data_IF_755842789441
#
_entry.id   IF_755842789441
#
_cell.length_a   1.000
_cell.length_b   1.000
_cell.length_c   1.000
_cell.angle_alpha   90.00
_cell.angle_beta   90.00
_cell.angle_gamma   90.00
#
_symmetry.space_group_name_H-M   'P 1'
#
loop_
_entity.id
_entity.type
_entity.pdbx_description
1 polymer ?
#
# COMPACT_ATOMS: atom_id res chain seq x y z
N UNK A 1 49.60 8.50 23.25
CA UNK A 1 48.95 8.85 21.82
C UNK A 1 48.41 7.07 22.16
N UNK A 2 47.02 7.58 21.91
CA UNK A 2 46.29 6.30 21.08
C UNK A 2 45.63 5.11 22.23
N UNK A 3 45.07 5.12 23.22
CA UNK A 3 44.21 3.81 23.07
C UNK A 3 42.39 4.39 23.29
N UNK A 4 42.32 5.47 23.72
CA UNK A 4 40.94 5.74 23.88
C UNK A 4 40.58 5.98 22.98
N UNK A 5 41.05 6.20 21.57
CA UNK A 5 39.95 7.11 20.36
C UNK A 5 39.57 5.29 19.67
N UNK A 6 39.73 4.79 19.63
CA UNK A 6 38.91 3.05 19.15
C UNK A 6 37.75 2.78 19.65
N UNK A 7 37.44 3.24 20.75
CA UNK A 7 36.39 2.13 21.78
C UNK A 7 35.09 3.28 21.45
N UNK A 8 35.49 4.29 21.35
CA UNK A 8 34.31 5.73 20.97
C UNK A 8 34.18 6.01 19.48
N UNK A 9 34.54 4.75 18.47
CA UNK A 9 34.38 4.99 16.76
C UNK A 9 33.66 3.64 17.03
N UNK A 10 33.55 2.53 17.93
CA UNK A 10 32.55 1.74 17.90
C UNK A 10 31.21 2.13 18.64
N UNK A 11 31.08 2.87 19.60
CA UNK A 11 29.58 3.32 19.92
C UNK A 11 28.87 4.18 19.05
N UNK A 12 29.73 5.23 18.55
CA UNK A 12 29.60 6.26 17.04
C UNK A 12 28.40 4.93 16.22
N UNK A 13 29.13 3.65 15.77
CA UNK A 13 28.82 2.95 14.44
C UNK A 13 27.32 2.14 15.48
N UNK A 14 26.69 2.34 16.19
CA UNK A 14 25.91 1.43 17.16
C UNK A 14 24.90 2.44 16.77
N UNK A 15 24.74 4.00 17.06
CA UNK A 15 23.91 4.56 16.82
C UNK A 15 23.11 5.15 15.24
N UNK A 16 24.16 4.12 14.19
CA UNK A 16 23.75 4.59 13.44
C UNK A 16 23.34 3.62 12.15
N UNK A 17 22.93 2.35 12.44
CA UNK A 17 22.10 1.68 11.72
C UNK A 17 20.53 1.70 12.36
N UNK A 18 19.85 3.06 12.00
CA UNK A 18 18.95 3.65 11.10
C UNK A 18 18.65 2.53 9.98
N UNK A 19 17.78 1.67 10.17
CA UNK A 19 16.78 1.48 9.05
C UNK A 19 15.87 0.56 9.60
N UNK A 20 14.50 1.16 10.81
CA UNK A 20 13.72 0.52 10.59
C UNK A 20 12.96 1.46 8.99
N UNK A 21 12.92 0.14 8.36
CA UNK A 21 11.67 -0.05 7.45
C UNK A 21 10.36 0.10 8.01
N UNK A 22 10.03 1.24 8.52
CA UNK A 22 8.78 1.01 8.83
C UNK A 22 7.95 0.76 7.49
N UNK A 23 7.92 -0.62 6.71
CA UNK A 23 6.73 -0.93 5.85
C UNK A 23 4.96 -0.22 6.05
N UNK A 24 5.19 1.14 5.25
CA UNK A 24 3.73 1.41 5.31
C UNK A 24 3.21 0.83 4.27
N UNK A 25 1.74 0.67 4.81
CA UNK A 25 0.91 -0.48 3.90
C UNK A 25 -0.51 0.84 3.57
N UNK A 26 -0.61 1.21 2.38
CA UNK A 26 -1.67 2.02 2.31
C UNK A 26 -3.11 1.34 1.11
N UNK A 27 -4.41 0.84 2.54
CA UNK A 27 -5.14 0.48 2.25
C UNK A 27 -6.05 1.86 1.57
N UNK A 28 -6.98 1.54 0.20
CA UNK A 28 -8.03 2.14 -0.53
C UNK A 28 -9.38 1.25 -0.83
N UNK A 29 -10.08 2.01 0.09
CA UNK A 29 -11.76 1.42 -0.02
C UNK A 29 -12.85 2.33 -1.06
N UNK A 30 -13.05 2.06 -1.91
CA UNK A 30 -14.66 2.90 -2.20
C UNK A 30 -15.43 3.23 -1.60
N UNK A 31 -15.73 4.12 -1.12
CA UNK A 31 -16.81 4.88 -0.41
C UNK A 31 -17.98 5.67 -1.26
N UNK A 32 -18.07 5.96 -2.40
CA UNK A 32 -18.95 5.58 -3.71
C UNK A 32 -19.56 4.56 -4.58
N UNK A 33 -20.06 3.49 -4.22
CA UNK A 33 -20.68 2.59 -5.39
C UNK A 33 -21.23 3.20 -6.69
N UNK A 34 -21.81 4.26 -6.54
CA UNK A 34 -22.55 4.49 -7.97
C UNK A 34 -21.46 5.26 -8.96
N UNK A 35 -19.65 5.10 -8.46
CA UNK A 35 -18.96 6.41 -9.70
C UNK A 35 -18.53 5.38 -11.03
N UNK A 36 -18.81 3.80 -9.97
CA UNK A 36 -18.65 2.67 -11.59
C UNK A 36 -19.91 2.72 -12.38
N UNK A 37 -21.02 3.21 -12.02
CA UNK A 37 -21.95 3.80 -13.41
C UNK A 37 -22.49 4.90 -13.81
N UNK A 38 -21.31 6.22 -13.24
CA UNK A 38 -21.47 7.68 -14.14
C UNK A 38 -20.87 7.28 -15.09
N UNK A 39 -21.55 8.48 -16.83
CA UNK A 39 -20.78 8.48 -17.94
C UNK A 39 -19.46 9.05 -17.45
N UNK A 40 -19.00 9.54 -16.54
CA UNK A 40 -17.34 10.03 -16.79
C UNK A 40 -16.57 8.97 -16.66
N UNK A 41 -17.02 7.61 -15.72
CA UNK A 41 -16.48 7.20 -15.81
C UNK A 41 -15.90 5.70 -16.34
N UNK A 42 -17.24 5.73 -17.32
CA UNK A 42 -17.56 5.09 -18.54
C UNK A 42 -17.05 5.23 -19.72
N UNK A 43 -16.71 7.06 -19.85
CA UNK A 43 -15.80 7.26 -20.87
C UNK A 43 -14.04 6.94 -20.25
N UNK A 44 -13.96 6.93 -19.06
CA UNK A 44 -12.06 6.98 -19.01
C UNK A 44 -12.23 5.16 -19.35
N UNK A 45 -13.06 4.23 -19.04
CA UNK A 45 -12.53 3.08 -18.88
C UNK A 45 -12.61 3.10 -20.73
N UNK A 46 -12.97 3.36 -21.28
CA UNK A 46 -13.13 3.49 -23.04
C UNK A 46 -12.06 4.04 -23.64
N UNK A 47 -11.59 5.19 -22.64
CA UNK A 47 -10.59 6.00 -23.60
C UNK A 47 -9.12 5.57 -23.48
N UNK A 48 -8.62 5.01 -22.01
CA UNK A 48 -7.83 4.79 -21.31
C UNK A 48 -6.57 3.48 -21.81
N UNK A 49 -5.67 3.18 -22.02
CA UNK A 49 -5.01 2.02 -21.92
C UNK A 49 -5.91 0.16 -21.74
N UNK A 50 -5.22 -0.76 -22.48
CA UNK A 50 -5.63 -1.92 -22.01
C UNK A 50 -5.11 -2.14 -20.36
N UNK A 51 -4.13 -1.81 -20.06
CA UNK A 51 -4.02 -2.44 -18.56
C UNK A 51 -5.24 -1.59 -17.74
N UNK A 52 -5.35 -0.35 -18.05
CA UNK A 52 -6.60 0.36 -17.15
C UNK A 52 -7.85 0.24 -17.30
N UNK A 53 -7.95 -0.43 -18.35
CA UNK A 53 -9.30 -0.87 -19.08
C UNK A 53 -9.63 -1.74 -18.31
N UNK A 54 -8.99 -2.89 -17.64
CA UNK A 54 -8.66 -4.12 -16.94
C UNK A 54 -9.06 -3.99 -15.66
N UNK A 55 -8.34 -3.06 -15.10
CA UNK A 55 -8.56 -2.51 -13.80
C UNK A 55 -9.93 -2.35 -13.08
N UNK A 56 -10.37 -1.00 -14.12
CA UNK A 56 -11.88 -0.13 -14.13
C UNK A 56 -12.58 -0.84 -14.30
N UNK A 57 -12.89 -2.23 -15.38
CA UNK A 57 -13.78 -3.11 -15.58
C UNK A 57 -14.39 -4.15 -14.52
N UNK A 58 -12.56 -4.57 -13.78
CA UNK A 58 -12.65 -5.22 -12.85
C UNK A 58 -13.42 -4.16 -11.16
N UNK A 59 -12.96 -3.19 -11.30
CA UNK A 59 -13.78 -2.45 -9.98
C UNK A 59 -14.78 -1.95 -10.81
N UNK A 60 -15.75 -2.10 -11.26
CA UNK A 60 -17.25 -1.53 -12.32
C UNK A 60 -18.08 -3.42 -11.72
N UNK A 61 -17.45 -4.82 -12.16
CA UNK A 61 -18.38 -5.66 -11.93
C UNK A 61 -18.03 -5.96 -10.47
N UNK A 62 -16.99 -5.42 -9.52
CA UNK A 62 -16.78 -5.74 -8.43
C UNK A 62 -17.11 -4.84 -6.91
N UNK A 63 -17.65 -3.26 -7.84
CA UNK A 63 -17.54 -2.21 -6.60
C UNK A 63 -18.76 -3.06 -5.32
N UNK A 64 -20.10 -3.59 -5.95
CA UNK A 64 -20.85 -4.36 -5.13
C UNK A 64 -20.38 -5.37 -4.13
N UNK A 65 -19.33 -5.68 -4.25
CA UNK A 65 -19.07 -6.99 -3.59
C UNK A 65 -17.83 -6.32 -2.26
N UNK A 66 -17.51 -4.90 -2.22
CA UNK A 66 -16.95 -4.23 -1.35
C UNK A 66 -15.42 -4.90 -1.82
N UNK A 67 -14.74 -3.35 -2.26
CA UNK A 67 -13.52 -3.55 -2.91
C UNK A 67 -12.25 -3.06 -1.48
N UNK A 68 -11.29 -3.91 -1.47
CA UNK A 68 -10.25 -3.51 -0.68
C UNK A 68 -9.24 -3.35 -1.46
N UNK A 69 -7.72 -2.74 -1.74
CA UNK A 69 -7.08 -2.46 -2.57
C UNK A 69 -5.71 -1.66 -1.44
N UNK A 70 -4.92 -2.81 -1.26
CA UNK A 70 -3.47 -2.64 -0.55
C UNK A 70 -2.69 -2.46 -1.30
N UNK A 71 -1.74 -1.32 -0.98
CA UNK A 71 -0.37 -0.92 -1.42
C UNK A 71 0.55 -2.01 -0.68
N UNK A 72 1.43 -2.44 -1.04
CA UNK A 72 2.36 -4.09 -0.16
C UNK A 72 3.52 -3.49 -0.50
N UNK A 73 4.14 -2.07 -1.05
CA UNK A 73 5.35 -1.63 -0.83
C UNK A 73 6.58 -2.02 -1.88
N UNK A 74 6.27 -3.63 -2.32
CA UNK A 74 7.61 -4.16 -2.98
C UNK A 74 6.88 -4.74 -3.91
N UNK A 75 5.76 -4.63 -3.93
CA UNK A 75 4.71 -5.00 -4.91
C UNK A 75 3.70 -4.21 -5.56
N UNK A 76 2.73 -4.69 -6.90
CA UNK A 76 1.70 -4.57 -7.50
C UNK A 76 0.96 -4.10 -6.44
N UNK A 77 0.15 -2.62 -6.46
CA UNK A 77 -1.25 -2.99 -5.48
C UNK A 77 -2.14 -3.67 -5.82
N UNK A 78 -2.70 -4.89 -5.01
CA UNK A 78 -3.26 -5.75 -4.96
C UNK A 78 -4.71 -5.41 -4.45
N UNK A 79 -5.75 -5.51 -5.59
CA UNK A 79 -7.39 -5.69 -4.72
C UNK A 79 -7.64 -7.09 -4.84
N UNK A 80 -8.82 -6.90 -3.45
CA UNK A 80 -9.78 -8.26 -3.39
C UNK A 80 -10.77 -7.46 -2.73
N UNK A 81 -12.16 -8.11 -3.32
CA UNK A 81 -13.59 -8.46 -2.92
C UNK A 81 -13.56 -9.22 -0.95
N UNK A 82 -14.44 -9.03 -0.87
CA UNK A 82 -15.07 -10.08 0.27
C UNK A 82 -15.78 -10.72 -0.12
N UNK A 83 -16.10 -11.49 -1.31
CA UNK A 83 -16.32 -12.55 -1.92
C UNK A 83 -15.42 -13.35 -2.51
N UNK A 84 -14.12 -12.78 -2.33
CA UNK A 84 -12.70 -13.38 -3.08
C UNK A 84 -12.00 -13.35 -4.15
N UNK A 85 -12.85 -12.35 -5.40
CA UNK A 85 -12.22 -11.72 -5.99
C UNK A 85 -11.23 -11.08 -6.19
N UNK A 86 -10.24 -10.99 -6.65
CA UNK A 86 -8.95 -10.10 -6.63
C UNK A 86 -7.92 -9.88 -7.84
N UNK A 87 -7.52 -9.28 -7.56
CA UNK A 87 -7.18 -8.47 -9.31
C UNK A 87 -5.32 -7.94 -8.74
N UNK A 88 -4.38 -8.00 -9.50
CA UNK A 88 -2.87 -7.23 -9.31
C UNK A 88 -2.98 -6.31 -10.12
N UNK A 89 -2.47 -5.06 -9.83
CA UNK A 89 -2.38 -4.15 -10.65
C UNK A 89 -0.99 -2.78 -10.09
N UNK A 90 -0.51 -2.49 -11.52
CA UNK A 90 0.70 -1.30 -10.80
C UNK A 90 -0.06 -0.34 -10.05
N UNK A 91 0.52 0.01 -9.09
CA UNK A 91 0.60 1.30 -8.32
C UNK A 91 0.03 2.51 -9.71
N UNK A 92 1.22 2.95 -10.53
CA UNK A 92 0.79 3.29 -11.62
C UNK A 92 -0.06 3.38 -12.16
N UNK A 93 -0.98 2.65 -12.26
CA UNK A 93 -2.15 2.38 -13.00
C UNK A 93 -3.46 3.28 -11.87
N UNK A 94 -2.93 2.86 -10.88
CA UNK A 94 -4.12 3.93 -9.45
C UNK A 94 -3.34 5.38 -9.71
N UNK A 95 -2.25 5.56 -9.94
CA UNK A 95 -1.96 7.29 -10.07
C UNK A 95 -2.10 7.76 -10.80
N UNK A 96 -2.06 7.17 -12.41
CA UNK A 96 -2.19 7.85 -13.72
C UNK A 96 -4.34 7.78 -13.57
N UNK A 97 -5.18 7.34 -12.51
CA UNK A 97 -7.04 7.63 -12.45
C UNK A 97 -6.73 8.99 -12.57
N UNK A 98 -7.82 9.49 -12.89
CA UNK A 98 -8.23 11.15 -12.50
C UNK A 98 -8.58 11.38 -11.13
N UNK A 99 -8.26 12.59 -10.69
CA UNK A 99 -8.89 12.67 -9.40
C UNK A 99 -10.08 12.43 -8.85
N UNK A 100 -11.17 12.57 -9.92
CA UNK A 100 -12.69 12.42 -9.07
C UNK A 100 -12.99 10.92 -9.06
N UNK A 101 -12.22 10.26 -9.64
CA UNK A 101 -12.02 8.75 -9.35
C UNK A 101 -11.25 8.46 -7.91
N UNK A 102 -9.79 8.80 -7.62
CA UNK A 102 -9.55 8.38 -6.92
C UNK A 102 -9.96 9.33 -5.60
N UNK A 103 -10.74 10.38 -5.44
CA UNK A 103 -11.52 11.01 -4.18
C UNK A 103 -12.30 10.48 -3.86
N UNK A 104 -13.03 9.42 -4.65
CA UNK A 104 -14.34 8.46 -4.24
C UNK A 104 -13.75 7.62 -3.25
N UNK A 105 -12.27 7.37 -3.31
CA UNK A 105 -11.74 6.24 -2.28
C UNK A 105 -10.88 6.60 -1.09
N UNK A 106 -11.79 5.77 0.24
CA UNK A 106 -11.35 6.46 1.47
C UNK A 106 -9.72 5.89 1.33
N UNK A 107 -8.70 6.71 1.82
CA UNK A 107 -7.31 5.84 2.26
C UNK A 107 -6.75 5.85 3.11
N UNK A 108 -6.57 5.20 3.64
CA UNK A 108 -6.08 4.19 4.93
C UNK A 108 -5.02 3.79 5.12
N UNK A 109 -3.72 4.38 5.80
CA UNK A 109 -2.38 3.91 6.44
C UNK A 109 -1.96 2.93 7.79
N UNK A 110 -1.25 2.26 7.71
CA UNK A 110 -1.33 1.76 8.36
C UNK A 110 0.34 1.49 8.27
N UNK A 111 1.23 1.65 9.57
CA UNK A 111 2.34 1.04 9.79
C UNK A 111 2.62 -0.56 10.65
N UNK A 112 3.29 -0.79 9.59
CA UNK A 112 4.29 -1.96 10.10
C UNK A 112 5.41 -2.33 11.31
N UNK A 113 5.07 -1.82 12.49
CA UNK A 113 6.24 -1.81 13.17
C UNK A 113 6.33 -2.94 13.39
N UNK A 114 7.88 -3.71 12.47
CA UNK A 114 8.31 -4.81 12.71
C UNK A 114 8.66 -4.82 14.11
N UNK A 115 7.94 -5.91 14.86
CA UNK A 115 8.00 -6.25 16.43
C UNK A 115 9.32 -7.41 15.93
N UNK A 116 10.66 -6.32 15.99
CA UNK A 116 11.77 -7.31 15.74
C UNK A 116 11.89 -7.75 17.29
N UNK A 117 11.81 -8.72 17.94
CA UNK A 117 11.98 -9.46 18.86
C UNK A 117 12.78 -8.99 20.08
N UNK A 118 11.80 -8.55 21.24
CA UNK A 118 12.22 -7.87 22.85
C UNK A 118 12.10 -9.53 23.83
N UNK A 119 11.71 -11.12 22.97
CA UNK A 119 11.20 -11.74 23.75
C UNK A 119 12.89 -12.52 24.24
N UNK A 120 14.19 -12.00 23.68
CA UNK A 120 15.14 -12.75 24.28
C UNK A 120 15.89 -11.99 25.45
N UNK A 121 15.37 -11.28 26.37
CA UNK A 121 16.03 -10.56 27.40
C UNK A 121 15.31 -10.81 28.59
N UNK A 122 13.68 -11.59 28.72
CA UNK A 122 13.34 -12.36 29.60
C UNK A 122 13.26 -13.29 30.29
N UNK A 123 14.12 -14.28 30.10
CA UNK A 123 14.26 -15.83 30.25
C UNK A 123 15.67 -16.12 31.08
N UNK A 124 16.55 -15.24 31.52
CA UNK A 124 17.78 -15.37 31.88
C UNK A 124 17.98 -14.63 32.93
N UNK A 125 16.77 -14.42 33.99
CA UNK A 125 16.58 -13.64 35.60
C UNK A 125 17.02 -14.78 36.18
#
# INVERSE_FOLDING_TARGET
MSKMGIAWFCVLLISFNVCKADDVQTIRTPNNLSMANSEEYMDILKNSPECTQTFLTWIKENIQDGIQCTNVGNDPMKCETTSGSNIETNLEVWDQLPSYIRDQWTISTFYIKAIGSLYSILLLS
#
